data_IF_519039472264
#
_entry.id   IF_519039472264
#
_cell.length_a   1.000
_cell.length_b   1.000
_cell.length_c   1.000
_cell.angle_alpha   90.00
_cell.angle_beta   90.00
_cell.angle_gamma   90.00
#
_symmetry.space_group_name_H-M   'P 1'
#
loop_
_entity.id
_entity.type
_entity.pdbx_description
1 polymer ?
#
# COMPACT_ATOMS: atom_id res chain seq x y z
N UNK A 1 -9.15 8.03 -16.63
CA UNK A 1 -9.24 7.24 -17.86
C UNK A 1 -9.09 5.64 -17.09
N UNK A 2 -11.04 4.94 -17.69
CA UNK A 2 -11.04 3.99 -17.49
C UNK A 2 -10.13 3.06 -18.46
N UNK A 3 -9.12 1.90 -17.85
CA UNK A 3 -8.48 0.84 -18.31
C UNK A 3 -8.81 -0.66 -18.01
N UNK A 4 -8.96 -1.16 -19.07
CA UNK A 4 -9.40 -2.71 -18.58
C UNK A 4 -7.94 -3.54 -18.45
N UNK A 5 -7.46 -4.14 -16.92
CA UNK A 5 -6.96 -5.16 -16.95
C UNK A 5 -6.19 -6.22 -17.65
N UNK A 6 -5.65 -6.64 -18.00
CA UNK A 6 -5.35 -8.27 -18.90
C UNK A 6 -5.52 -9.41 -17.33
N UNK A 7 -5.79 -10.86 -18.47
CA UNK A 7 -5.99 -11.83 -17.34
C UNK A 7 -4.94 -12.25 -15.98
N UNK A 8 -3.76 -11.45 -16.15
CA UNK A 8 -3.20 -11.54 -14.79
C UNK A 8 -4.26 -11.07 -13.45
N UNK A 9 -4.80 -10.35 -13.62
CA UNK A 9 -5.38 -10.02 -12.37
C UNK A 9 -5.96 -10.62 -11.54
N UNK A 10 -6.35 -11.85 -12.09
CA UNK A 10 -6.98 -13.04 -10.95
C UNK A 10 -6.17 -13.06 -10.08
N UNK A 11 -4.77 -13.44 -10.21
CA UNK A 11 -3.71 -13.62 -8.97
C UNK A 11 -3.61 -12.51 -8.37
N UNK A 12 -3.93 -11.20 -8.80
CA UNK A 12 -3.58 -9.97 -7.82
C UNK A 12 -4.59 -10.04 -7.04
N UNK A 13 -5.92 -10.64 -7.58
CA UNK A 13 -7.35 -10.21 -6.89
C UNK A 13 -7.80 -11.17 -5.06
N UNK A 14 -6.79 -12.50 -6.01
CA UNK A 14 -6.95 -13.47 -4.62
C UNK A 14 -5.82 -13.07 -3.97
N UNK A 15 -4.67 -12.60 -4.22
CA UNK A 15 -3.16 -12.08 -3.56
C UNK A 15 -3.90 -10.94 -2.47
N UNK A 16 -4.27 -10.42 -2.78
CA UNK A 16 -5.02 -8.93 -1.78
C UNK A 16 -6.49 -9.59 -1.13
N UNK A 17 -6.96 -11.06 -1.26
CA UNK A 17 -7.71 -11.19 -0.76
C UNK A 17 -9.38 -11.09 -0.73
N UNK A 18 -9.87 -10.39 -2.11
CA UNK A 18 -11.05 -10.45 -2.87
C UNK A 18 -11.00 -11.82 -3.69
N UNK A 19 -12.50 -11.72 -4.09
CA UNK A 19 -13.19 -13.17 -4.81
C UNK A 19 -14.14 -12.36 -5.85
N UNK A 20 -13.69 -12.54 -7.12
CA UNK A 20 -15.16 -12.20 -7.87
C UNK A 20 -15.80 -13.37 -8.26
N UNK A 21 -16.75 -13.10 -7.58
CA UNK A 21 -18.09 -14.24 -7.74
C UNK A 21 -19.04 -13.84 -8.97
N UNK A 22 -20.39 -14.58 -8.96
CA UNK A 22 -21.25 -14.05 -9.78
C UNK A 22 -21.05 -14.11 -11.17
N UNK A 23 -21.65 -13.37 -11.82
CA UNK A 23 -21.99 -12.96 -13.02
C UNK A 23 -20.65 -12.35 -13.72
N UNK A 24 -19.85 -11.78 -13.13
CA UNK A 24 -18.06 -11.35 -13.16
C UNK A 24 -17.52 -11.89 -13.20
N UNK A 25 -17.48 -13.40 -12.47
CA UNK A 25 -16.42 -14.38 -12.84
C UNK A 25 -16.20 -14.50 -14.10
N UNK A 26 -16.58 -14.75 -15.26
CA UNK A 26 -16.37 -14.83 -16.40
C UNK A 26 -16.09 -13.57 -17.29
N UNK A 27 -15.76 -12.19 -16.62
CA UNK A 27 -15.86 -11.36 -17.57
C UNK A 27 -14.07 -11.06 -17.53
N UNK A 28 -13.42 -11.30 -18.62
CA UNK A 28 -12.02 -11.45 -18.92
C UNK A 28 -11.78 -10.01 -19.43
N UNK A 29 -10.80 -9.18 -18.06
CA UNK A 29 -10.37 -7.77 -18.00
C UNK A 29 -11.55 -7.08 -17.25
N UNK A 30 -11.42 -6.86 -15.75
CA UNK A 30 -12.55 -5.84 -15.18
C UNK A 30 -12.11 -4.53 -15.57
N UNK A 31 -12.83 -3.38 -15.89
CA UNK A 31 -12.44 -2.19 -15.56
C UNK A 31 -11.98 -1.86 -14.78
N UNK A 32 -10.92 -1.18 -14.53
CA UNK A 32 -10.22 -0.07 -13.00
C UNK A 32 -10.22 1.21 -13.17
N UNK A 33 -10.09 2.04 -12.15
CA UNK A 33 -9.47 3.34 -12.02
C UNK A 33 -8.64 3.33 -11.01
N UNK A 34 -7.26 4.12 -11.47
CA UNK A 34 -6.35 4.47 -10.53
C UNK A 34 -6.11 5.63 -10.25
N UNK A 35 -5.09 6.37 -9.18
CA UNK A 35 -5.08 7.90 -9.17
C UNK A 35 -4.24 7.85 -7.90
N UNK A 36 -2.81 8.66 -8.54
CA UNK A 36 -2.21 8.87 -7.37
C UNK A 36 -1.06 9.50 -7.84
N UNK A 37 -0.33 10.28 -6.73
CA UNK A 37 0.46 11.09 -6.59
C UNK A 37 2.04 10.85 -6.35
N UNK A 38 3.25 10.49 -6.90
CA UNK A 38 4.19 10.04 -6.55
C UNK A 38 5.58 11.41 -6.93
N UNK A 39 5.89 11.45 -6.57
CA UNK A 39 7.26 12.70 -6.48
C UNK A 39 8.63 12.52 -5.80
N UNK A 40 10.02 13.06 -6.40
CA UNK A 40 10.98 13.05 -5.66
C UNK A 40 11.43 14.78 -5.93
N UNK A 41 11.74 14.83 -4.75
CA UNK A 41 12.27 16.15 -4.88
C UNK A 41 14.43 16.37 -4.74
N UNK A 42 14.44 16.33 -5.51
CA UNK A 42 16.03 16.29 -5.44
C UNK A 42 16.65 18.15 -5.13
N UNK A 43 16.72 18.09 -3.98
CA UNK A 43 17.84 19.75 -3.54
C UNK A 43 18.89 19.68 -4.63
N UNK A 44 19.30 20.68 -4.63
CA UNK A 44 20.39 21.68 -5.25
C UNK A 44 21.65 21.24 -4.39
N UNK A 45 21.35 21.86 -3.01
CA UNK A 45 22.17 21.71 -1.92
C UNK A 45 21.97 20.12 -1.39
N UNK A 46 23.38 19.55 -1.28
CA UNK A 46 23.52 18.54 -0.94
C UNK A 46 23.32 18.16 0.58
N UNK A 47 23.72 19.25 1.12
CA UNK A 47 22.95 18.86 3.33
C UNK A 47 21.82 18.63 3.20
N UNK A 48 20.78 19.32 2.74
CA UNK A 48 19.38 18.67 2.14
C UNK A 48 18.68 17.79 1.38
N UNK A 49 18.35 16.63 2.29
CA UNK A 49 17.83 15.08 1.92
C UNK A 49 17.07 15.29 0.30
N UNK A 50 17.35 14.36 -0.34
CA UNK A 50 15.99 13.64 -1.45
C UNK A 50 15.31 13.30 -0.33
N UNK A 51 14.04 13.88 -1.15
CA UNK A 51 12.70 12.99 -0.25
C UNK A 51 11.76 12.65 -1.69
N UNK A 52 11.20 11.47 -1.00
CA UNK A 52 10.56 10.91 -2.18
C UNK A 52 9.33 10.55 -1.13
N UNK A 53 7.84 10.14 -2.14
CA UNK A 53 6.80 10.07 -1.62
C UNK A 53 5.91 9.29 -3.00
N UNK A 54 5.34 8.42 -2.43
CA UNK A 54 3.93 8.20 -3.53
C UNK A 54 2.61 7.87 -2.34
N UNK A 55 1.38 8.37 -3.08
CA UNK A 55 0.44 7.69 -2.30
C UNK A 55 -0.91 7.59 -3.79
N UNK A 56 -1.65 6.06 -3.65
CA UNK A 56 -2.10 5.94 -4.72
C UNK A 56 -3.27 5.29 -4.59
N UNK A 57 -4.19 5.33 -4.75
CA UNK A 57 -5.71 4.16 -4.64
C UNK A 57 -5.88 3.70 -6.24
N UNK A 58 -6.59 2.28 -6.06
CA UNK A 58 -6.89 1.90 -6.90
C UNK A 58 -8.53 1.05 -6.95
N UNK A 59 -9.08 0.83 -7.84
CA UNK A 59 -9.78 -0.31 -7.97
C UNK A 59 -10.03 -1.05 -8.96
N UNK A 60 -11.03 -2.35 -8.81
CA UNK A 60 -11.63 -2.71 -9.85
C UNK A 60 -12.73 -2.68 -9.88
N UNK A 61 -13.94 -2.24 -11.09
CA UNK A 61 -15.06 -1.76 -11.26
C UNK A 61 -15.96 -3.42 -11.88
N UNK A 62 -17.11 -2.98 -11.72
CA UNK A 62 -17.79 -3.96 -12.34
C UNK A 62 -18.10 -3.41 -14.00
N UNK A 63 -17.73 -4.30 -15.38
CA UNK A 63 -17.66 -4.20 -16.61
C UNK A 63 -20.07 -3.55 -16.54
N UNK A 64 -19.85 -2.96 -17.59
CA UNK A 64 -21.22 -2.28 -18.20
C UNK A 64 -22.02 -3.34 -18.97
N UNK A 65 -21.34 -4.60 -19.36
CA UNK A 65 -21.68 -5.62 -20.24
C UNK A 65 -20.88 -6.70 -19.15
N UNK A 66 -21.97 -7.73 -19.58
CA UNK A 66 -21.28 -9.65 -19.58
C UNK A 66 -20.63 -9.82 -20.65
N UNK A 67 -20.35 -10.87 -20.46
CA UNK A 67 -19.39 -11.41 -21.71
C UNK A 67 -20.32 -11.93 -22.96
N UNK A 68 -21.81 -12.37 -23.01
CA UNK A 68 -22.40 -12.30 -23.54
C UNK A 68 -23.19 -11.16 -24.24
N UNK A 69 -23.05 -9.92 -23.79
CA UNK A 69 -23.27 -8.45 -24.06
C UNK A 69 -24.57 -8.03 -23.84
N UNK A 70 -24.93 -9.08 -22.44
CA UNK A 70 -26.37 -8.58 -21.65
C UNK A 70 -25.48 -7.53 -20.55
N UNK A 71 -26.58 -6.53 -20.06
CA UNK A 71 -26.42 -5.68 -19.20
C UNK A 71 -26.24 -6.68 -18.06
N UNK A 72 -24.66 -6.28 -17.35
CA UNK A 72 -24.44 -6.68 -15.57
C UNK A 72 -25.61 -5.92 -14.89
N UNK A 73 -25.94 -6.44 -14.07
CA UNK A 73 -27.03 -6.23 -13.34
C UNK A 73 -25.98 -5.79 -11.75
N UNK A 74 -24.78 -5.92 -11.72
CA UNK A 74 -24.11 -5.20 -10.58
C UNK A 74 -23.56 -3.81 -11.32
N UNK A 75 -23.36 -3.21 -12.22
CA UNK A 75 -22.88 -1.79 -12.88
C UNK A 75 -22.51 -1.00 -11.89
N UNK A 76 -23.82 -1.02 -10.57
CA UNK A 76 -23.85 0.00 -9.74
C UNK A 76 -23.39 -0.21 -8.73
N UNK A 77 -22.95 -1.14 -8.26
CA UNK A 77 -22.33 -1.49 -6.95
C UNK A 77 -21.60 -1.17 -6.72
N UNK A 78 -21.17 -1.46 -5.47
CA UNK A 78 -19.17 -0.90 -4.74
C UNK A 78 -18.36 -1.94 -5.52
N UNK A 79 -17.12 -1.70 -6.11
CA UNK A 79 -15.98 -1.81 -6.40
C UNK A 79 -15.98 -3.46 -6.08
N UNK A 80 -15.52 -4.14 -6.98
CA UNK A 80 -14.86 -5.33 -6.69
C UNK A 80 -14.08 -5.91 -5.90
N UNK A 81 -13.17 -4.83 -6.07
CA UNK A 81 -12.00 -4.88 -4.94
C UNK A 81 -11.30 -3.45 -5.17
N UNK A 82 -10.40 -2.98 -3.80
CA UNK A 82 -10.05 -1.91 -3.96
C UNK A 82 -8.43 -1.71 -3.20
N UNK A 83 -7.76 -0.67 -3.26
CA UNK A 83 -6.85 -0.97 -2.32
C UNK A 83 -5.64 0.68 -2.21
N UNK A 84 -4.94 0.68 -1.46
CA UNK A 84 -3.93 1.50 -1.39
C UNK A 84 -2.78 1.48 -1.35
N UNK A 85 -1.78 1.71 -1.99
CA UNK A 85 -0.54 2.11 -1.93
C UNK A 85 0.05 3.18 -1.71
N UNK A 86 1.55 3.03 -1.13
CA UNK A 86 1.70 4.30 -0.94
C UNK A 86 3.50 3.97 0.03
N UNK A 87 3.91 5.41 0.34
CA UNK A 87 4.89 5.18 1.00
C UNK A 87 5.86 6.90 0.83
N UNK A 88 6.50 6.99 2.22
CA UNK A 88 7.45 8.17 1.89
C UNK A 88 9.10 7.66 2.55
N UNK A 89 9.83 7.48 2.10
CA UNK A 89 11.63 7.65 2.37
C UNK A 89 12.41 8.73 2.54
N UNK A 90 13.59 8.99 2.91
CA UNK A 90 14.58 10.25 3.06
C UNK A 90 15.38 9.38 2.45
N UNK A 91 16.66 10.31 1.82
CA UNK A 91 17.81 9.81 1.40
C UNK A 91 18.73 11.09 1.12
N UNK A 92 19.19 10.91 2.66
CA UNK A 92 20.28 12.10 2.86
C UNK A 92 21.65 11.89 2.28
N UNK A 93 22.21 12.59 1.78
CA UNK A 93 23.99 12.97 1.15
C UNK A 93 24.74 12.38 2.23
N UNK A 94 24.77 13.41 3.64
CA UNK A 94 25.12 13.62 4.55
C UNK A 94 24.23 13.20 5.82
N UNK A 95 24.24 12.04 6.59
CA UNK A 95 23.47 12.13 7.53
C UNK A 95 23.89 13.02 8.79
N UNK A 96 22.06 13.88 9.05
CA UNK A 96 22.11 14.23 10.30
C UNK A 96 21.18 13.58 11.48
N UNK A 97 21.61 13.17 12.74
CA UNK A 97 20.88 12.32 12.98
C UNK A 97 19.53 12.99 13.11
N UNK A 98 19.50 14.15 14.15
CA UNK A 98 18.28 14.95 14.22
C UNK A 98 17.38 14.64 13.22
N UNK A 99 17.55 14.72 11.82
CA UNK A 99 16.61 14.79 10.69
C UNK A 99 16.09 13.32 10.52
N UNK A 100 16.67 12.54 10.84
CA UNK A 100 16.58 11.44 10.71
C UNK A 100 15.52 11.00 11.89
N UNK A 101 15.56 11.27 12.69
CA UNK A 101 14.71 10.88 14.32
C UNK A 101 13.60 12.26 13.40
N UNK A 102 13.17 13.09 13.11
CA UNK A 102 12.11 14.02 13.50
C UNK A 102 11.61 13.72 12.21
N UNK A 103 11.95 13.13 10.98
CA UNK A 103 11.46 12.67 9.57
C UNK A 103 10.58 10.96 10.26
N UNK A 104 11.27 10.26 11.02
CA UNK A 104 10.54 9.19 11.77
C UNK A 104 9.56 9.18 12.78
N UNK A 105 9.73 10.10 13.51
CA UNK A 105 8.59 10.62 14.19
C UNK A 105 7.82 11.27 13.79
N UNK A 106 7.82 12.29 12.86
CA UNK A 106 6.74 12.99 11.98
C UNK A 106 5.91 11.62 11.54
N UNK A 107 6.26 10.48 10.39
CA UNK A 107 5.77 9.57 9.80
C UNK A 107 4.85 8.71 10.92
N UNK A 108 5.60 8.45 11.97
CA UNK A 108 5.17 7.62 13.21
C UNK A 108 3.88 8.06 13.87
N UNK A 109 3.95 9.62 14.06
CA UNK A 109 2.84 9.95 14.85
C UNK A 109 1.91 10.05 13.87
N UNK A 110 1.71 10.18 12.64
CA UNK A 110 0.66 10.43 11.28
C UNK A 110 0.51 8.95 11.32
N UNK A 111 1.15 7.82 11.57
CA UNK A 111 0.05 6.79 11.64
C UNK A 111 -0.32 5.93 12.49
N UNK A 112 0.37 6.38 13.91
CA UNK A 112 -0.63 6.00 15.27
C UNK A 112 -1.26 6.43 15.41
N UNK A 113 -1.60 7.56 14.56
CA UNK A 113 -2.87 8.88 15.42
C UNK A 113 -4.19 8.00 14.44
N UNK A 114 -3.91 7.13 13.91
CA UNK A 114 -5.00 5.87 12.95
C UNK A 114 -5.31 4.68 14.29
N UNK A 115 -3.62 4.07 14.03
CA UNK A 115 -3.49 2.75 14.78
C UNK A 115 -1.72 2.60 14.88
N UNK A 116 -1.59 2.17 15.91
CA UNK A 116 -0.10 1.78 16.36
C UNK A 116 0.75 0.66 16.03
N UNK A 117 -0.11 0.12 14.96
CA UNK A 117 0.51 -1.24 14.03
C UNK A 117 1.13 -0.59 12.84
N UNK A 118 0.39 -0.07 12.63
CA UNK A 118 0.66 0.84 11.03
C UNK A 118 2.55 0.87 11.04
N UNK A 119 2.81 2.22 12.23
CA UNK A 119 4.49 2.70 11.86
C UNK A 119 5.13 1.42 11.82
N UNK A 120 4.66 0.47 12.83
CA UNK A 120 5.70 -0.67 12.52
C UNK A 120 5.85 -1.68 11.28
N UNK A 121 4.61 -2.02 11.20
CA UNK A 121 4.34 -2.68 9.84
C UNK A 121 5.17 -2.04 8.84
N UNK A 122 5.04 -0.93 8.47
CA UNK A 122 5.19 0.00 7.13
C UNK A 122 6.47 0.41 7.13
N UNK A 123 6.90 0.69 8.23
CA UNK A 123 8.55 0.88 8.70
C UNK A 123 9.28 -0.44 7.97
N UNK A 124 9.35 -1.94 8.67
CA UNK A 124 9.76 -2.93 8.18
C UNK A 124 9.36 -3.13 7.21
N UNK A 125 8.24 -3.26 6.61
CA UNK A 125 7.81 -3.31 5.22
C UNK A 125 8.89 -2.14 3.95
N UNK A 126 9.19 -0.68 4.31
CA UNK A 126 9.94 0.17 3.39
C UNK A 126 11.38 -0.49 3.73
N UNK A 127 11.81 -0.86 4.71
CA UNK A 127 13.02 -1.24 5.00
C UNK A 127 13.42 -2.67 3.81
N UNK A 128 13.20 -3.31 4.04
CA UNK A 128 12.45 -4.71 3.26
C UNK A 128 12.72 -4.20 1.37
N UNK A 129 11.93 -3.65 1.51
CA UNK A 129 11.46 -3.11 -0.21
C UNK A 129 12.82 -2.37 -0.79
N UNK A 130 13.53 -1.11 -0.05
CA UNK A 130 14.24 -0.37 -0.82
C UNK A 130 15.61 -1.27 -0.10
N UNK A 131 15.71 -2.40 0.53
CA UNK A 131 17.45 -2.61 0.25
C UNK A 131 17.65 -3.48 -1.03
N UNK A 132 19.10 -2.54 -1.13
CA UNK A 132 19.95 -2.70 -2.22
C UNK A 132 20.73 -3.96 -1.92
N UNK A 133 20.46 -5.08 -2.22
CA UNK A 133 21.10 -6.24 -2.47
C UNK A 133 22.50 -6.47 -2.43
N UNK A 134 23.01 -5.49 -4.19
CA UNK A 134 23.96 -5.60 -4.59
C UNK A 134 24.80 -4.77 -3.87
N UNK A 135 24.64 -3.92 -3.02
CA UNK A 135 24.97 -2.88 -2.27
C UNK A 135 25.33 -3.15 -1.06
N UNK A 136 24.72 -4.52 -0.72
CA UNK A 136 23.78 -4.85 0.90
C UNK A 136 23.94 -3.45 2.18
N UNK A 137 22.91 -2.48 1.68
CA UNK A 137 22.88 -1.39 2.51
C UNK A 137 21.27 -0.63 2.35
N UNK A 138 20.44 -0.42 3.30
CA UNK A 138 19.25 0.40 2.43
C UNK A 138 19.37 1.39 2.21
N UNK A 139 18.57 2.11 0.86
CA UNK A 139 18.49 3.44 0.11
C UNK A 139 18.26 4.38 1.55
N UNK A 140 18.73 5.14 1.80
CA UNK A 140 18.43 6.58 2.61
C UNK A 140 18.39 6.09 4.11
N UNK A 141 17.37 6.57 4.82
CA UNK A 141 17.32 6.24 5.98
C UNK A 141 15.66 5.49 6.29
N UNK A 142 15.57 5.07 5.03
CA UNK A 142 14.23 4.55 4.84
C UNK A 142 12.70 5.39 5.38
N UNK A 143 11.65 4.93 5.82
CA UNK A 143 10.53 5.50 5.85
C UNK A 143 9.71 4.49 6.05
N UNK A 144 8.26 4.82 5.62
CA UNK A 144 7.09 4.20 5.10
C UNK A 144 6.79 3.40 4.22
N UNK A 145 6.41 2.26 3.95
CA UNK A 145 5.93 1.57 2.69
C UNK A 145 5.03 0.36 2.74
N UNK A 146 3.43 0.75 2.01
CA UNK A 146 2.82 0.26 2.19
C UNK A 146 2.03 -0.09 0.54
N UNK A 147 1.48 -1.55 0.58
CA UNK A 147 1.08 -1.83 -0.73
C UNK A 147 0.12 -2.97 -0.52
N UNK A 148 -0.89 -3.00 -1.60
CA UNK A 148 -2.21 -3.94 -1.43
C UNK A 148 -2.88 -3.40 -0.56
N UNK A 149 -2.73 -2.32 0.74
CA UNK A 149 -3.82 -1.99 1.30
C UNK A 149 -5.34 -2.03 1.52
N UNK A 150 -5.69 -3.09 2.05
CA UNK A 150 -7.41 -3.05 1.75
C UNK A 150 -7.49 -4.08 3.11
N UNK A 151 -8.59 -4.24 3.19
CA UNK A 151 -9.65 -4.49 4.76
C UNK A 151 -9.46 -6.22 4.25
N UNK A 152 -9.58 -7.52 3.44
CA UNK A 152 -9.67 -8.37 3.66
C UNK A 152 -7.77 -8.49 3.92
N UNK A 153 -6.46 -8.01 3.15
CA UNK A 153 -5.58 -8.47 3.39
C UNK A 153 -4.91 -7.61 4.66
N UNK A 154 -5.33 -6.34 5.42
CA UNK A 154 -4.97 -5.88 6.76
C UNK A 154 -5.58 -7.22 7.59
N UNK A 155 -7.13 -7.35 7.53
CA UNK A 155 -7.61 -8.72 8.47
C UNK A 155 -6.90 -9.98 8.79
N UNK A 156 -6.29 -10.27 7.20
CA UNK A 156 -5.48 -11.47 7.22
C UNK A 156 -4.01 -11.02 8.22
N UNK A 157 -3.49 -10.24 7.47
CA UNK A 157 -2.27 -9.93 8.32
C UNK A 157 -2.25 -9.73 9.89
N UNK A 158 -3.25 -9.32 10.77
CA UNK A 158 -3.37 -9.16 11.98
C UNK A 158 -3.30 -10.71 12.64
N UNK A 159 -3.12 -11.74 12.22
CA UNK A 159 -2.90 -13.18 12.59
C UNK A 159 -1.56 -13.79 11.96
N UNK A 160 -1.15 -13.05 10.99
CA UNK A 160 -0.03 -13.66 10.19
C UNK A 160 0.67 -12.42 9.40
N UNK A 161 1.09 -11.33 10.26
CA UNK A 161 1.80 -10.36 9.40
C UNK A 161 3.62 -10.32 9.66
N UNK A 162 4.23 -11.43 8.31
CA UNK A 162 5.12 -11.35 7.66
C UNK A 162 6.16 -12.47 7.34
N UNK A 163 4.82 -13.97 7.47
CA UNK A 163 5.61 -14.82 6.56
C UNK A 163 6.02 -14.76 5.23
N UNK A 164 5.20 -14.03 4.25
CA UNK A 164 5.21 -13.77 2.46
C UNK A 164 6.37 -13.36 1.95
N UNK A 165 6.69 -12.21 2.74
CA UNK A 165 8.74 -11.74 2.19
C UNK A 165 9.66 -12.59 2.52
N UNK A 166 9.93 -13.17 3.77
CA UNK A 166 10.83 -13.90 3.84
C UNK A 166 11.82 -15.29 3.97
N UNK A 167 10.96 -16.26 3.69
CA UNK A 167 11.37 -17.68 3.71
C UNK A 167 11.72 -18.33 5.18
N UNK A 168 11.64 -17.28 5.80
CA UNK A 168 12.40 -17.92 7.22
C UNK A 168 11.42 -18.06 8.40
N UNK A 169 11.38 -18.93 8.78
CA UNK A 169 10.05 -19.11 9.76
C UNK A 169 10.50 -18.79 11.24
N UNK A 170 10.93 -17.30 11.73
CA UNK A 170 10.99 -16.76 12.78
C UNK A 170 9.61 -16.15 12.91
N UNK A 171 8.92 -16.80 13.98
CA UNK A 171 7.50 -15.63 14.47
C UNK A 171 8.13 -14.38 15.14
N UNK A 172 8.20 -13.07 14.61
CA UNK A 172 8.50 -12.25 14.56
C UNK A 172 6.60 -11.76 15.64
N UNK A 173 7.08 -11.31 16.78
CA UNK A 173 5.70 -10.53 17.21
C UNK A 173 4.99 -9.88 16.61
N UNK A 174 3.98 -10.30 16.25
CA UNK A 174 2.74 -9.48 15.32
C UNK A 174 1.96 -8.26 16.21
N UNK A 175 2.27 -7.28 16.05
CA UNK A 175 1.88 -6.23 16.64
C UNK A 175 -0.20 -6.35 15.86
N UNK A 176 -0.87 -7.37 17.00
CA UNK A 176 -1.88 -6.86 16.55
C UNK A 176 -3.24 -5.42 16.59
N UNK A 177 -3.65 -5.39 15.58
CA UNK A 177 -4.37 -3.75 15.70
C UNK A 177 -5.80 -4.32 16.41
N UNK A 178 -5.80 -3.53 17.55
CA UNK A 178 -7.35 -3.75 17.87
C UNK A 178 -8.11 -3.37 17.64
N UNK A 179 -8.00 -2.36 16.41
CA UNK A 179 -9.34 -1.73 16.25
C UNK A 179 -9.76 -2.07 14.76
N UNK A 180 -10.63 -2.20 14.56
CA UNK A 180 -11.17 -2.56 13.27
C UNK A 180 -11.36 -1.57 12.47
N UNK A 181 -11.11 -2.26 11.40
CA UNK A 181 -10.68 -0.72 9.70
C UNK A 181 -12.25 -1.15 8.86
N UNK A 182 -12.18 0.14 8.54
CA UNK A 182 -13.00 -0.06 7.15
C UNK A 182 -12.47 0.89 5.94
N UNK A 183 -13.12 1.10 4.68
CA UNK A 183 -12.34 1.61 3.62
C UNK A 183 -12.14 3.01 4.02
N UNK A 184 -13.31 3.94 5.10
CA UNK A 184 -12.69 5.46 5.31
C UNK A 184 -11.46 5.33 6.51
N UNK A 185 -11.32 4.56 7.13
CA UNK A 185 -10.56 4.71 8.23
C UNK A 185 -8.63 4.29 7.69
N UNK A 186 -9.04 3.04 6.57
CA UNK A 186 -7.54 3.10 5.81
C UNK A 186 -7.50 4.65 5.13
N UNK A 187 -8.25 5.28 4.25
CA UNK A 187 -8.19 6.72 3.54
C UNK A 187 -7.67 7.55 4.72
N UNK A 188 -8.12 7.49 5.72
CA UNK A 188 -7.67 8.62 6.40
C UNK A 188 -6.39 8.31 6.81
N UNK A 189 -5.74 6.62 7.18
CA UNK A 189 -4.42 6.59 7.42
C UNK A 189 -3.86 7.12 6.26
N UNK A 190 -3.61 6.58 5.44
CA UNK A 190 -3.11 7.04 3.99
C UNK A 190 -3.14 8.63 3.52
N UNK A 191 -4.14 9.15 3.92
CA UNK A 191 -4.47 10.75 3.98
C UNK A 191 -3.32 11.31 4.83
N UNK A 192 -3.14 11.03 5.89
CA UNK A 192 -2.45 11.32 7.45
C UNK A 192 -0.68 11.24 7.26
N UNK A 193 -0.63 10.33 6.13
CA UNK A 193 0.30 9.94 5.73
C UNK A 193 1.14 10.91 5.03
N UNK A 194 0.33 11.69 4.07
CA UNK A 194 0.38 12.71 3.19
C UNK A 194 0.29 14.17 3.57
N UNK A 195 -0.19 14.03 4.87
CA UNK A 195 0.07 15.36 5.60
C UNK A 195 1.14 15.46 6.36
N UNK A 196 2.05 15.16 6.40
CA UNK A 196 2.94 14.79 7.67
C UNK A 196 4.27 15.03 6.92
#
# INVERSE_FOLDING_TARGET
AIRQMSADHDGLIERIGYKVEGPDAQVDGLPFFATGISVVIHPKNPMSPTSHFNYRYFELMHPEKLKDGSPNPNYHEEPVAWWFGGGADLTPMYLFPDDAKHFHKVLKDAADSQDSAFYVAWKKWCDKYFWLTHRGESRGIGGVFFDDLTLPMWNQRRTTFIPLMDGTNQANQVLVSSKQHNKESLFRAVRAMGDA
#
